data_IF_350399712482
#
_entry.id   IF_350399712482
#
_cell.length_a   1.000
_cell.length_b   1.000
_cell.length_c   1.000
_cell.angle_alpha   90.00
_cell.angle_beta   90.00
_cell.angle_gamma   90.00
#
_symmetry.space_group_name_H-M   'P 1'
#
loop_
_entity.id
_entity.type
_entity.pdbx_description
1 polymer ?
#
# COMPACT_ATOMS: atom_id res chain seq x y z
N UNK A 1 -1.47 -65.64 84.18
CA UNK A 1 -0.55 -64.82 82.98
C UNK A 1 -1.33 -65.38 81.83
N UNK A 2 -2.12 -64.63 81.16
CA UNK A 2 -2.08 -63.74 80.02
C UNK A 2 -1.09 -63.80 78.98
N UNK A 3 -1.54 -64.20 78.04
CA UNK A 3 -2.52 -63.43 77.16
C UNK A 3 -2.86 -63.14 75.64
N UNK A 4 -3.95 -62.40 75.50
CA UNK A 4 -5.02 -62.48 73.91
C UNK A 4 -3.98 -62.02 72.75
N UNK A 5 -3.96 -62.62 71.30
CA UNK A 5 -4.76 -61.39 70.92
C UNK A 5 -5.04 -61.17 68.94
N UNK A 6 -6.19 -61.48 69.06
CA UNK A 6 -6.98 -61.43 67.74
C UNK A 6 -6.16 -61.06 66.77
N UNK A 7 -7.18 -61.24 65.16
CA UNK A 7 -6.45 -62.20 64.24
C UNK A 7 -6.29 -60.50 62.98
N UNK A 8 -5.95 -61.63 61.58
CA UNK A 8 -5.39 -60.68 60.45
C UNK A 8 -6.93 -60.18 59.68
N UNK A 9 -6.26 -58.92 58.98
CA UNK A 9 -6.36 -58.23 58.31
C UNK A 9 -6.72 -58.06 56.66
N UNK A 10 -8.19 -57.89 56.37
CA UNK A 10 -8.53 -57.43 54.72
C UNK A 10 -9.41 -56.70 55.23
N UNK A 11 -9.89 -55.43 53.93
CA UNK A 11 -9.54 -55.30 52.43
C UNK A 11 -9.21 -53.27 52.59
N UNK A 12 -8.50 -53.17 51.73
CA UNK A 12 -9.05 -51.78 51.12
C UNK A 12 -8.91 -51.50 49.47
N UNK A 13 -9.80 -51.95 48.62
CA UNK A 13 -8.96 -52.20 47.04
C UNK A 13 -10.39 -50.79 46.09
N UNK A 14 -10.64 -50.16 47.17
CA UNK A 14 -11.69 -48.80 46.30
C UNK A 14 -11.34 -47.94 46.06
N UNK A 15 -10.18 -47.33 46.90
CA UNK A 15 -9.27 -46.23 46.72
C UNK A 15 -8.62 -45.66 45.65
N UNK A 16 -8.32 -46.53 44.93
CA UNK A 16 -6.96 -46.87 43.45
C UNK A 16 -7.45 -46.25 42.25
N UNK A 17 -8.98 -46.60 42.15
CA UNK A 17 -9.55 -46.42 40.97
C UNK A 17 -9.67 -45.07 40.59
N UNK A 18 -10.48 -44.44 41.63
CA UNK A 18 -11.07 -43.04 41.53
C UNK A 18 -10.01 -42.18 41.13
N UNK A 19 -8.81 -42.47 41.86
CA UNK A 19 -7.79 -41.64 41.44
C UNK A 19 -6.78 -41.54 39.78
N UNK A 20 -7.23 -42.58 39.54
CA UNK A 20 -6.56 -42.90 38.04
C UNK A 20 -7.66 -42.56 37.19
N UNK A 21 -8.96 -42.29 37.38
CA UNK A 21 -10.24 -41.62 36.83
C UNK A 21 -9.58 -40.16 36.60
N UNK A 22 -9.29 -39.76 37.55
CA UNK A 22 -9.08 -38.00 37.87
C UNK A 22 -8.28 -37.75 36.79
N UNK A 23 -7.03 -38.46 37.04
CA UNK A 23 -5.48 -38.18 36.28
C UNK A 23 -5.65 -37.97 34.75
N UNK A 24 -6.55 -39.42 34.44
CA UNK A 24 -7.02 -38.90 33.27
C UNK A 24 -7.80 -37.82 32.48
N UNK A 25 -8.63 -37.77 33.25
CA UNK A 25 -9.85 -36.68 32.82
C UNK A 25 -8.74 -35.07 32.94
N UNK A 26 -7.83 -35.43 33.33
CA UNK A 26 -6.73 -33.93 33.76
C UNK A 26 -5.96 -33.56 32.44
N UNK A 27 -5.59 -35.01 32.02
CA UNK A 27 -4.62 -35.21 30.74
C UNK A 27 -5.93 -34.51 29.52
N UNK A 28 -6.91 -35.06 29.49
CA UNK A 28 -7.98 -34.82 28.34
C UNK A 28 -7.98 -33.51 28.45
N UNK A 29 -8.63 -32.36 29.63
CA UNK A 29 -8.59 -31.32 29.71
C UNK A 29 -7.67 -30.87 29.08
N UNK A 30 -6.27 -30.99 29.76
CA UNK A 30 -5.33 -30.58 29.37
C UNK A 30 -5.10 -30.74 27.96
N UNK A 31 -5.27 -31.52 27.32
CA UNK A 31 -4.77 -31.58 25.98
C UNK A 31 -6.12 -30.70 24.70
N UNK A 32 -7.32 -31.10 25.32
CA UNK A 32 -8.16 -30.30 24.89
C UNK A 32 -8.04 -28.99 24.74
N UNK A 33 -7.70 -28.15 26.02
CA UNK A 33 -7.25 -26.88 26.43
C UNK A 33 -6.17 -26.50 25.21
N UNK A 34 -4.66 -27.31 24.91
CA UNK A 34 -4.21 -27.20 24.09
C UNK A 34 -4.41 -27.48 22.67
N UNK A 35 -5.36 -27.96 22.24
CA UNK A 35 -6.08 -27.87 21.41
C UNK A 35 -7.09 -27.20 20.65
N UNK A 36 -7.35 -26.32 21.84
CA UNK A 36 -8.50 -24.96 21.49
C UNK A 36 -7.67 -23.80 21.48
N UNK A 37 -6.62 -23.69 22.21
CA UNK A 37 -5.38 -22.66 22.36
C UNK A 37 -4.46 -22.32 21.54
N UNK A 38 -4.14 -23.59 20.26
CA UNK A 38 -3.31 -23.73 19.11
C UNK A 38 -4.12 -23.10 17.87
N UNK A 39 -5.36 -23.82 17.64
CA UNK A 39 -6.37 -23.25 16.98
C UNK A 39 -7.05 -22.39 16.86
N UNK A 40 -7.32 -21.59 18.03
CA UNK A 40 -7.73 -20.02 18.19
C UNK A 40 -7.35 -19.00 18.32
N UNK A 41 -5.69 -18.73 18.95
CA UNK A 41 -4.63 -19.75 19.03
C UNK A 41 -3.53 -18.79 17.55
N UNK A 42 -3.70 -20.12 16.79
CA UNK A 42 -3.20 -19.84 15.46
C UNK A 42 -3.80 -18.20 14.91
N UNK A 43 -5.16 -18.02 14.69
CA UNK A 43 -6.28 -17.48 14.29
C UNK A 43 -6.68 -15.80 14.84
N UNK A 44 -6.40 -15.71 15.78
CA UNK A 44 -5.77 -14.48 16.21
C UNK A 44 -4.64 -14.12 16.06
N UNK A 45 -3.96 -15.18 15.91
CA UNK A 45 -2.17 -14.38 16.14
C UNK A 45 -2.25 -14.08 14.24
N UNK A 46 -2.72 -14.59 13.12
CA UNK A 46 -2.54 -14.56 11.99
C UNK A 46 -3.38 -13.51 11.87
N UNK A 47 -4.47 -12.95 12.17
CA UNK A 47 -5.52 -11.61 12.02
C UNK A 47 -4.75 -10.70 12.83
N UNK A 48 -3.34 -10.72 13.67
CA UNK A 48 -2.26 -9.60 13.76
C UNK A 48 -1.29 -9.52 13.08
N UNK A 49 -0.94 -10.94 12.65
CA UNK A 49 0.48 -10.62 12.08
C UNK A 49 -0.22 -10.33 10.33
N UNK A 50 -1.40 -10.93 9.68
CA UNK A 50 -2.09 -11.25 8.42
C UNK A 50 -3.26 -9.85 8.65
N UNK A 51 -2.78 -8.69 9.65
CA UNK A 51 -3.76 -8.07 9.65
C UNK A 51 -3.93 -6.87 7.95
N UNK A 52 -4.20 -7.23 7.40
CA UNK A 52 -4.29 -6.72 5.70
C UNK A 52 -5.03 -5.74 5.81
N UNK A 53 -5.90 -5.63 6.62
CA UNK A 53 -6.42 -4.26 7.22
C UNK A 53 -6.12 -3.75 8.28
N UNK A 54 -5.63 -2.38 8.12
CA UNK A 54 -5.24 -2.20 10.03
C UNK A 54 -6.20 -2.16 10.80
N UNK A 55 -6.70 -2.87 11.46
CA UNK A 55 -8.26 -3.33 12.56
C UNK A 55 -8.06 -4.18 14.08
N UNK A 56 -7.11 -4.33 13.82
CA UNK A 56 -6.21 -3.71 15.46
C UNK A 56 -6.91 -2.19 15.79
N UNK A 57 -7.60 -2.12 16.76
CA UNK A 57 -8.00 -0.89 17.27
C UNK A 57 -6.60 0.21 17.48
N UNK A 58 -5.84 0.34 16.52
CA UNK A 58 -5.03 1.52 17.14
C UNK A 58 -5.90 2.57 16.58
N UNK A 59 -6.08 3.60 18.12
CA UNK A 59 -6.83 4.89 17.68
C UNK A 59 -6.28 5.61 17.09
N UNK A 60 -6.51 5.81 15.68
CA UNK A 60 -6.45 6.79 14.82
C UNK A 60 -5.36 5.83 13.91
N UNK A 61 -5.40 5.93 12.21
CA UNK A 61 -5.28 5.16 11.29
C UNK A 61 -5.39 5.84 10.02
N UNK A 62 -4.60 6.08 9.04
CA UNK A 62 -4.33 6.26 7.59
C UNK A 62 -4.37 5.35 6.73
N UNK A 63 -5.34 4.79 5.30
CA UNK A 63 -5.10 4.18 4.79
C UNK A 63 -5.37 4.87 3.10
N UNK A 64 -4.78 5.10 1.88
CA UNK A 64 -4.93 5.72 0.78
C UNK A 64 -5.07 4.45 0.28
N UNK A 65 -6.44 5.02 -0.65
CA UNK A 65 -6.96 4.56 -1.84
C UNK A 65 -6.44 4.92 -3.50
N UNK A 66 -5.78 4.88 -4.19
CA UNK A 66 -5.78 5.20 -5.52
C UNK A 66 -6.34 4.66 -6.63
N UNK A 67 -7.19 5.61 -7.23
CA UNK A 67 -8.12 4.97 -8.38
C UNK A 67 -7.89 5.75 -9.31
N UNK A 68 -7.69 5.37 -10.80
CA UNK A 68 -7.26 5.81 -12.35
C UNK A 68 -7.86 4.98 -13.20
N UNK A 69 -6.91 5.02 -14.15
CA UNK A 69 -6.82 4.55 -15.81
C UNK A 69 -6.49 3.44 -15.36
N UNK A 70 -6.67 1.89 -15.22
CA UNK A 70 -6.36 0.56 -15.31
C UNK A 70 -6.68 0.31 -14.02
N UNK A 71 -7.35 0.62 -12.43
CA UNK A 71 -7.51 -0.33 -12.12
C UNK A 71 -7.49 0.64 -10.48
N UNK A 72 -7.86 0.23 -9.27
CA UNK A 72 -7.38 0.71 -7.69
C UNK A 72 -6.29 -0.13 -7.26
N UNK A 73 -5.99 0.61 -6.44
CA UNK A 73 -4.54 0.39 -5.27
C UNK A 73 -4.71 0.84 -4.11
N UNK A 74 -4.68 -0.30 -3.22
CA UNK A 74 -5.10 0.61 -2.21
C UNK A 74 -3.69 -0.10 -0.68
N UNK A 75 -3.43 0.74 0.16
CA UNK A 75 -2.64 0.96 0.76
C UNK A 75 -2.86 0.28 2.32
N UNK A 76 -4.12 0.23 2.12
CA UNK A 76 -4.96 -0.48 3.57
C UNK A 76 -4.11 -2.26 3.91
N UNK A 77 -3.33 -3.09 2.96
CA UNK A 77 -2.46 -3.91 3.31
C UNK A 77 -1.05 -3.67 3.74
N UNK A 78 -0.44 -2.64 3.55
CA UNK A 78 0.83 -1.86 3.86
C UNK A 78 1.05 -1.00 4.94
N UNK A 79 2.38 -1.45 5.94
CA UNK A 79 2.37 -1.21 7.52
C UNK A 79 2.89 0.41 6.85
N UNK A 80 2.99 0.90 5.95
CA UNK A 80 3.91 2.89 5.55
C UNK A 80 3.03 3.36 4.94
N UNK A 81 1.54 3.69 4.82
CA UNK A 81 0.75 3.93 3.99
C UNK A 81 0.92 4.31 2.57
N UNK A 82 2.05 3.45 1.89
CA UNK A 82 2.65 4.22 0.66
C UNK A 82 1.77 3.79 -0.16
N UNK A 83 1.46 4.41 -1.52
CA UNK A 83 0.46 3.42 -2.52
C UNK A 83 1.86 3.80 -3.65
N UNK A 84 2.15 2.72 -4.07
CA UNK A 84 2.80 2.90 -5.74
C UNK A 84 2.11 1.83 -6.50
N UNK A 85 1.32 2.68 -7.73
CA UNK A 85 0.31 1.89 -8.33
C UNK A 85 1.57 1.87 -9.69
N UNK A 86 1.82 0.97 -10.06
CA UNK A 86 2.67 0.40 -11.48
C UNK A 86 1.73 0.43 -12.58
N UNK A 87 0.07 0.50 -11.88
CA UNK A 87 -0.76 -0.28 -13.69
C UNK A 87 -1.56 0.78 -13.93
N UNK A 88 -1.27 2.16 -13.30
CA UNK A 88 -2.53 3.48 -13.22
C UNK A 88 -0.92 4.38 -13.89
N UNK A 89 -0.78 4.39 -15.11
CA UNK A 89 0.16 4.97 -15.82
C UNK A 89 -0.51 6.68 -15.89
N UNK A 90 -0.46 7.37 -14.68
CA UNK A 90 -0.65 8.94 -14.80
C UNK A 90 0.09 10.09 -15.67
N UNK A 91 0.77 9.27 -16.38
CA UNK A 91 1.34 10.13 -17.68
C UNK A 91 0.64 9.58 -18.96
N UNK A 92 -0.29 8.97 -18.91
CA UNK A 92 -1.35 8.99 -19.92
C UNK A 92 -0.46 7.36 -21.15
N UNK A 93 0.75 6.95 -20.58
CA UNK A 93 0.70 5.65 -21.33
C UNK A 93 1.71 6.38 -23.10
N UNK A 94 1.98 5.21 -23.78
CA UNK A 94 2.38 5.72 -25.29
C UNK A 94 1.69 5.28 -26.32
N UNK A 95 0.12 4.87 -26.32
CA UNK A 95 -0.80 5.05 -27.21
C UNK A 95 -1.15 6.26 -28.18
N UNK A 96 -0.99 7.22 -27.13
CA UNK A 96 -0.84 8.68 -28.04
C UNK A 96 0.18 9.28 -27.96
N UNK A 97 1.47 9.60 -28.50
CA UNK A 97 2.58 9.82 -28.48
C UNK A 97 2.13 11.38 -28.96
N UNK A 98 3.11 12.61 -27.65
CA UNK A 98 2.95 13.62 -27.53
C UNK A 98 4.09 14.31 -29.22
N UNK A 99 3.34 15.50 -29.74
CA UNK A 99 4.11 15.96 -31.06
C UNK A 99 4.17 17.58 -30.48
N UNK A 100 5.43 17.67 -31.03
CA UNK A 100 5.76 19.07 -30.98
C UNK A 100 4.92 20.38 -31.57
N UNK A 101 3.67 19.99 -31.56
CA UNK A 101 3.08 21.30 -32.71
C UNK A 101 2.76 22.00 -31.96
N UNK A 102 2.67 22.20 -30.27
CA UNK A 102 2.41 22.93 -28.87
C UNK A 102 0.88 22.92 -28.57
N UNK A 103 0.27 22.21 -29.51
CA UNK A 103 -1.01 22.19 -29.20
C UNK A 103 -1.89 20.80 -28.57
N UNK A 104 -0.95 19.74 -28.86
CA UNK A 104 -0.96 18.44 -28.20
C UNK A 104 -0.69 18.36 -26.58
N UNK A 105 -1.40 18.54 -25.53
CA UNK A 105 -1.85 18.19 -24.15
C UNK A 105 -2.26 17.09 -23.69
N UNK A 106 -1.56 16.09 -22.59
CA UNK A 106 -2.32 15.26 -21.87
C UNK A 106 -2.84 15.09 -20.70
N UNK A 107 -3.73 14.69 -20.57
CA UNK A 107 -4.76 14.85 -19.50
C UNK A 107 -5.03 13.28 -18.70
N UNK A 108 -4.09 13.30 -17.43
CA UNK A 108 -4.76 12.17 -16.53
C UNK A 108 -5.06 12.40 -15.27
N UNK A 109 -6.37 11.41 -15.13
CA UNK A 109 -6.90 11.92 -13.76
C UNK A 109 -6.95 10.83 -12.92
N UNK A 110 -6.59 11.16 -11.46
CA UNK A 110 -6.58 9.99 -10.73
C UNK A 110 -7.43 10.38 -9.18
N UNK A 111 -8.16 9.68 -8.83
CA UNK A 111 -8.93 9.83 -7.59
C UNK A 111 -7.55 9.40 -6.54
N UNK A 112 -8.03 9.59 -4.93
CA UNK A 112 -7.09 9.72 -3.84
C UNK A 112 -7.98 9.95 -2.42
N UNK A 113 -8.15 8.56 -1.79
CA UNK A 113 -8.89 8.22 -0.75
C UNK A 113 -8.25 8.15 0.61
N UNK A 114 -8.68 8.46 1.58
CA UNK A 114 -8.53 8.45 2.90
C UNK A 114 -9.56 7.40 3.22
N UNK A 115 -9.49 6.17 3.36
CA UNK A 115 -10.50 5.02 3.73
C UNK A 115 -9.89 4.74 5.41
N UNK A 116 -9.17 5.07 5.95
CA UNK A 116 -8.26 5.49 7.36
C UNK A 116 -9.46 5.91 8.18
N UNK A 117 -9.28 6.07 9.47
CA UNK A 117 -10.34 6.58 10.85
C UNK A 117 -9.70 8.16 11.09
N UNK A 118 -8.63 8.72 10.68
CA UNK A 118 -8.19 9.67 11.20
C UNK A 118 -7.92 10.45 9.84
N UNK A 119 -7.32 12.32 10.17
CA UNK A 119 -7.14 12.66 9.04
C UNK A 119 -5.64 12.60 8.97
N UNK A 120 -4.81 12.79 7.09
CA UNK A 120 -3.31 12.64 6.95
C UNK A 120 -2.98 13.65 6.10
N UNK A 121 -1.90 13.61 6.14
CA UNK A 121 -1.14 14.64 5.28
C UNK A 121 -0.64 14.25 4.25
N UNK A 122 -1.27 14.43 2.72
CA UNK A 122 -0.82 13.43 1.93
C UNK A 122 0.10 14.42 0.87
N UNK A 123 1.30 13.24 0.35
CA UNK A 123 2.64 14.74 -0.20
C UNK A 123 2.83 13.37 -1.83
N UNK A 124 3.16 13.59 -2.45
CA UNK A 124 3.46 13.07 -3.58
C UNK A 124 5.09 12.97 -4.44
N UNK A 125 5.67 12.07 -4.01
CA UNK A 125 7.00 12.13 -4.28
C UNK A 125 7.13 11.46 -5.73
N UNK A 126 8.08 11.40 -6.35
CA UNK A 126 8.95 10.76 -7.22
C UNK A 126 10.29 10.17 -7.75
N UNK A 127 10.63 9.35 -8.27
CA UNK A 127 11.98 8.33 -8.93
C UNK A 127 12.68 10.12 -9.50
N UNK A 128 13.59 9.29 -9.80
CA UNK A 128 14.49 9.84 -11.14
C UNK A 128 13.78 9.78 -12.22
N UNK A 129 13.36 10.88 -13.74
CA UNK A 129 12.82 10.31 -14.52
C UNK A 129 13.95 9.73 -15.91
N UNK A 130 13.41 8.50 -16.55
CA UNK A 130 14.68 8.00 -17.19
C UNK A 130 14.16 8.17 -18.65
N UNK A 131 14.70 8.42 -19.55
CA UNK A 131 14.56 8.41 -20.65
C UNK A 131 15.09 7.33 -21.97
N UNK A 132 13.74 6.62 -22.55
CA UNK A 132 14.57 5.19 -23.27
C UNK A 132 14.08 5.21 -24.31
N UNK A 133 14.67 4.66 -25.77
CA UNK A 133 14.01 4.15 -27.11
C UNK A 133 12.77 3.40 -26.95
N UNK A 134 11.98 3.96 -27.68
CA UNK A 134 10.78 3.55 -27.94
C UNK A 134 11.01 1.68 -28.47
N UNK A 135 10.45 0.76 -28.20
CA UNK A 135 10.40 -0.50 -28.77
C UNK A 135 10.21 0.05 -30.60
N UNK A 136 11.35 -1.10 -30.82
CA UNK A 136 11.49 -1.03 -32.63
C UNK A 136 11.92 0.27 -32.81
N UNK A 137 12.62 1.15 -32.71
CA UNK A 137 13.07 2.90 -32.69
C UNK A 137 14.82 2.13 -33.17
N UNK A 138 14.66 2.53 -34.41
CA UNK A 138 16.60 2.87 -34.94
C UNK A 138 17.34 3.91 -34.70
N UNK A 139 16.20 5.06 -34.26
CA UNK A 139 16.97 6.42 -34.73
C UNK A 139 17.04 7.47 -32.99
N UNK A 140 16.21 6.39 -31.89
CA UNK A 140 16.39 7.50 -30.48
C UNK A 140 17.59 7.65 -29.89
N UNK A 141 18.20 8.88 -29.61
CA UNK A 141 19.08 9.28 -28.95
C UNK A 141 18.65 9.64 -27.42
N UNK A 142 18.46 8.39 -26.30
CA UNK A 142 18.29 9.39 -25.02
C UNK A 142 19.36 9.57 -24.08
N UNK A 143 20.46 9.21 -24.57
CA UNK A 143 21.40 9.25 -24.07
C UNK A 143 22.12 10.93 -24.02
N UNK A 144 22.10 11.58 -25.49
CA UNK A 144 22.91 12.40 -25.93
C UNK A 144 21.00 13.58 -26.27
N UNK A 145 20.06 13.28 -26.18
CA UNK A 145 19.08 14.00 -25.73
C UNK A 145 17.71 13.37 -25.37
N UNK A 146 17.73 13.55 -23.51
CA UNK A 146 17.31 12.83 -23.48
C UNK A 146 15.19 13.43 -23.12
N UNK A 147 14.34 12.91 -23.53
CA UNK A 147 13.27 13.09 -23.33
C UNK A 147 12.50 13.48 -22.35
N UNK A 148 12.95 13.53 -20.91
CA UNK A 148 12.53 13.37 -19.30
C UNK A 148 12.92 14.99 -19.83
N UNK A 149 14.12 15.72 -20.20
CA UNK A 149 14.39 17.26 -20.51
C UNK A 149 13.71 17.91 -20.59
N UNK A 150 12.36 17.50 -21.36
CA UNK A 150 11.84 18.22 -22.37
C UNK A 150 10.01 18.15 -22.30
N UNK A 151 10.16 16.62 -21.39
CA UNK A 151 8.29 17.10 -21.49
C UNK A 151 8.39 17.58 -20.16
N UNK A 152 7.16 18.97 -20.28
CA UNK A 152 6.90 19.62 -18.97
C UNK A 152 5.42 18.72 -18.53
N UNK A 153 5.86 18.62 -17.47
CA UNK A 153 4.11 17.82 -16.25
C UNK A 153 4.02 19.32 -15.43
N UNK A 154 2.63 19.43 -15.59
CA UNK A 154 1.66 20.09 -13.95
C UNK A 154 1.05 19.39 -13.74
N UNK A 155 0.88 19.58 -12.21
CA UNK A 155 -0.40 18.73 -11.28
C UNK A 155 -1.19 19.93 -10.70
N UNK A 156 -2.68 19.80 -10.70
CA UNK A 156 -3.31 19.95 -10.14
C UNK A 156 -4.21 18.90 -9.26
N UNK A 157 -4.71 19.62 -8.17
CA UNK A 157 -5.07 18.24 -7.04
C UNK A 157 -6.56 19.42 -6.31
N UNK A 158 -7.76 18.70 -6.38
CA UNK A 158 -9.01 19.61 -5.85
C UNK A 158 -9.12 19.68 -4.37
N UNK A 159 -9.60 20.14 -4.17
CA UNK A 159 -10.18 20.33 -2.34
C UNK A 159 -11.10 18.86 -2.04
N UNK A 160 -10.32 18.25 -0.90
CA UNK A 160 -10.26 19.33 -0.22
C UNK A 160 -8.50 19.17 0.33
N UNK A 161 -7.99 18.34 -0.67
CA UNK A 161 -6.39 18.42 -0.68
C UNK A 161 -5.58 19.18 -1.89
N UNK A 162 -5.64 20.54 -2.06
CA UNK A 162 -4.88 21.55 -2.87
C UNK A 162 -3.52 21.09 -3.28
N UNK A 163 -2.64 20.86 -4.68
CA UNK A 163 -1.82 21.17 -5.04
C UNK A 163 -1.87 21.66 -6.09
N UNK A 164 -1.24 22.91 -6.56
CA UNK A 164 -1.50 23.51 -8.54
C UNK A 164 0.30 23.99 -8.84
N UNK A 165 0.53 23.15 -9.90
CA UNK A 165 1.81 23.48 -10.22
C UNK A 165 2.17 24.08 -11.69
N UNK A 166 0.54 23.93 -12.24
CA UNK A 166 0.29 24.54 -13.69
C UNK A 166 0.46 25.93 -14.52
N UNK A 167 0.80 26.69 -12.88
CA UNK A 167 1.16 28.20 -13.19
C UNK A 167 2.59 28.08 -13.55
N UNK A 168 3.55 26.95 -12.95
CA UNK A 168 5.11 26.92 -13.45
C UNK A 168 5.04 25.36 -13.40
N UNK A 169 4.76 24.62 -14.81
CA UNK A 169 5.11 23.37 -14.93
C UNK A 169 6.75 23.09 -15.26
N UNK A 170 7.11 21.91 -15.11
CA UNK A 170 8.51 21.63 -14.67
C UNK A 170 8.75 20.36 -15.83
N UNK A 171 9.93 20.61 -16.48
CA UNK A 171 10.06 19.07 -16.67
C UNK A 171 10.17 18.17 -15.89
N UNK A 172 9.83 16.58 -16.46
CA UNK A 172 9.83 15.56 -15.72
C UNK A 172 10.93 15.43 -14.99
N UNK A 173 12.18 15.57 -15.47
CA UNK A 173 13.42 15.37 -14.98
C UNK A 173 14.02 16.29 -13.57
N UNK A 174 12.75 17.27 -13.37
CA UNK A 174 12.82 18.54 -12.31
C UNK A 174 11.62 18.03 -11.61
N UNK A 175 10.72 17.65 -12.06
CA UNK A 175 9.72 17.10 -11.14
C UNK A 175 10.32 16.13 -10.09
N UNK A 176 9.30 17.08 -8.65
CA UNK A 176 10.04 15.89 -7.57
C UNK A 176 8.36 15.84 -6.73
N UNK A 177 7.84 16.22 -7.05
CA UNK A 177 6.50 15.95 -6.20
C UNK A 177 5.95 17.25 -5.80
N UNK A 178 5.26 16.87 -4.10
CA UNK A 178 4.91 18.18 -3.69
C UNK A 178 3.86 18.03 -2.04
N UNK A 179 3.68 18.67 -1.13
CA UNK A 179 2.83 18.39 -0.54
C UNK A 179 1.97 18.68 -0.99
N UNK A 180 0.79 17.95 -0.42
CA UNK A 180 -0.82 17.90 -1.62
C UNK A 180 -1.67 18.69 -0.37
N UNK A 181 -2.07 18.51 0.72
CA UNK A 181 -2.36 18.92 1.91
C UNK A 181 -3.26 17.61 2.65
N UNK A 182 -4.02 18.10 3.57
CA UNK A 182 -5.03 17.08 4.18
C UNK A 182 -5.79 16.63 3.88
N UNK A 183 -6.00 14.98 4.11
CA UNK A 183 -7.04 14.46 3.98
C UNK A 183 -7.57 13.93 4.71
N UNK A 184 -8.71 14.54 5.35
CA UNK A 184 -9.84 14.03 6.22
C UNK A 184 -10.34 12.12 6.21
N UNK A 185 -10.02 11.68 7.16
CA UNK A 185 -11.10 10.53 6.94
C UNK A 185 -12.17 10.89 6.51
N UNK A 186 -12.41 9.32 5.37
CA UNK A 186 -13.12 9.42 4.61
C UNK A 186 -13.92 10.49 3.65
N UNK A 187 -12.37 11.03 3.38
CA UNK A 187 -12.59 12.45 1.98
C UNK A 187 -11.56 12.05 1.33
N UNK A 188 -11.58 12.68 -0.06
CA UNK A 188 -11.00 11.98 -1.41
C UNK A 188 -11.06 13.22 -2.04
N UNK A 189 -9.67 13.00 -2.94
CA UNK A 189 -9.54 14.14 -3.91
C UNK A 189 -8.88 14.04 -4.97
N UNK A 190 -9.10 14.86 -6.02
CA UNK A 190 -8.55 14.13 -7.70
C UNK A 190 -7.32 14.86 -7.83
N UNK A 191 -6.62 14.36 -8.74
CA UNK A 191 -5.24 14.63 -8.86
C UNK A 191 -5.25 14.92 -10.60
N UNK A 192 -4.70 15.96 -11.51
CA UNK A 192 -5.15 15.66 -12.83
C UNK A 192 -3.54 16.02 -12.90
N UNK A 193 -3.02 15.02 -13.74
CA UNK A 193 -1.50 15.52 -14.78
C UNK A 193 -2.03 15.63 -15.69
N UNK A 194 -1.08 16.94 -16.09
CA UNK A 194 -1.16 16.99 -17.53
C UNK A 194 0.22 17.44 -17.99
N UNK A 195 0.86 16.45 -18.98
CA UNK A 195 2.05 16.51 -19.63
C UNK A 195 1.81 17.26 -21.28
N UNK A 196 2.73 18.35 -21.21
CA UNK A 196 3.17 18.94 -22.71
C UNK A 196 4.37 18.63 -23.18
N UNK A 197 4.28 18.40 -24.74
CA UNK A 197 5.97 18.86 -24.74
C UNK A 197 5.86 20.01 -25.92
N UNK A 198 6.91 21.20 -25.29
CA UNK A 198 7.05 22.71 -26.02
C UNK A 198 7.18 22.41 -27.32
N UNK A 199 6.41 23.87 -27.68
CA UNK A 199 6.45 23.78 -29.48
C UNK A 199 7.97 23.65 -30.04
N UNK A 200 8.02 23.34 -31.03
CA UNK A 200 9.34 23.40 -31.77
C UNK A 200 10.25 22.55 -31.42
N UNK A 201 9.84 21.64 -30.00
CA UNK A 201 10.80 20.10 -29.87
C UNK A 201 11.50 19.97 -30.69
N UNK A 202 12.82 19.38 -31.43
CA UNK A 202 13.66 18.81 -32.15
C UNK A 202 13.55 17.33 -32.62
N UNK A 203 13.40 17.37 -33.82
CA UNK A 203 13.17 15.37 -33.84
C UNK A 203 14.60 14.77 -33.44
N UNK A 204 15.30 14.80 -32.65
CA UNK A 204 16.24 14.36 -31.98
C UNK A 204 15.98 13.84 -30.87
N UNK A 205 14.54 14.25 -30.10
CA UNK A 205 14.05 13.44 -29.14
C UNK A 205 12.69 12.91 -29.22
N UNK A 206 12.72 12.70 -31.08
CA UNK A 206 11.72 12.15 -31.32
C UNK A 206 11.56 10.10 -30.77
N UNK A 207 10.98 9.45 -30.90
CA UNK A 207 10.86 8.25 -30.54
C UNK A 207 11.92 7.52 -29.80
N UNK A 208 11.02 8.13 -28.18
CA UNK A 208 11.25 7.81 -27.17
C UNK A 208 10.48 8.00 -26.18
N UNK A 209 10.69 7.08 -25.01
CA UNK A 209 9.93 6.93 -23.78
C UNK A 209 9.83 7.40 -22.76
N UNK A 210 9.69 8.49 -22.05
CA UNK A 210 9.82 8.63 -20.35
C UNK A 210 9.23 7.83 -19.78
N UNK A 211 9.64 7.61 -18.62
CA UNK A 211 9.37 6.69 -17.21
C UNK A 211 10.03 7.55 -15.57
N UNK A 212 8.63 7.69 -15.09
CA UNK A 212 9.36 8.03 -13.55
C UNK A 212 8.33 7.65 -12.32
N UNK A 213 8.77 6.96 -11.62
CA UNK A 213 7.32 6.19 -10.76
C UNK A 213 7.38 7.31 -9.80
N UNK A 214 5.75 7.36 -9.31
CA UNK A 214 5.41 8.27 -8.19
C UNK A 214 4.73 7.88 -7.48
N UNK A 215 5.33 8.50 -6.02
CA UNK A 215 4.60 6.85 -4.46
C UNK A 215 3.90 8.47 -4.01
N UNK A 216 2.82 7.89 -3.69
CA UNK A 216 1.86 8.83 -2.69
C UNK A 216 2.29 8.11 -1.35
N UNK A 217 2.23 9.28 -0.54
CA UNK A 217 1.87 9.18 1.20
C UNK A 217 1.26 9.42 1.72
N UNK A 218 0.94 8.96 2.94
CA UNK A 218 -0.55 9.63 3.48
C UNK A 218 -0.01 9.41 4.74
N UNK A 219 0.45 10.36 5.48
CA UNK A 219 0.73 9.95 7.09
C UNK A 219 -0.11 10.84 7.78
N UNK A 220 -0.17 9.98 9.34
CA UNK A 220 -1.50 10.48 10.32
C UNK A 220 -0.92 11.61 10.75
N UNK A 221 -2.05 12.62 11.09
CA UNK A 221 -1.72 14.06 11.56
C UNK A 221 -2.62 14.10 13.01
#
# INVERSE_FOLDING_TARGET
MTDQIEPARTEDTTRRRRSSLLWVGGAIASAVLILAVNGTLSSWTTAIIDNNNNNVAVTGAVALVETGPGGTCDTGASSDNTSTCTTINKYGGTGSPLDPDGTNSRTVSVNLANTGTVAGELVLSTDSCVSSAASGSTGADPSGHPVCTKVDVGVTCSSPATMDTTSAPVALSSFAGGTVGTLAAGAATDCVFTLTLPAGTPSTYASQVAAQVLHWTLTAS
#
